data_IF_250495409924
#
_entry.id   IF_250495409924
#
_cell.length_a   1.000
_cell.length_b   1.000
_cell.length_c   1.000
_cell.angle_alpha   90.00
_cell.angle_beta   90.00
_cell.angle_gamma   90.00
#
_symmetry.space_group_name_H-M   'P 1'
#
loop_
_entity.id
_entity.type
_entity.pdbx_description
1 polymer ?
#
# COMPACT_ATOMS: atom_id res chain seq x y z
N UNK A 1 -14.00 -0.28 11.47
CA UNK A 1 -12.82 0.23 10.77
C UNK A 1 -13.23 0.33 9.03
N UNK A 2 -13.85 1.62 8.63
CA UNK A 2 -14.63 2.19 7.20
C UNK A 2 -12.93 2.05 6.15
N UNK A 3 -13.62 0.91 5.44
CA UNK A 3 -12.45 0.53 4.12
C UNK A 3 -12.64 1.02 2.90
N UNK A 4 -11.95 2.45 2.43
CA UNK A 4 -11.99 2.50 1.16
C UNK A 4 -12.59 1.81 0.28
N UNK A 5 -13.19 2.22 -0.33
CA UNK A 5 -13.79 1.13 -1.79
C UNK A 5 -12.78 1.04 -2.88
N UNK A 6 -11.24 2.04 -2.76
CA UNK A 6 -10.51 1.75 -3.72
C UNK A 6 -8.87 0.93 -3.17
N UNK A 7 -9.68 0.39 -2.04
CA UNK A 7 -8.62 -0.84 -0.99
C UNK A 7 -9.06 -2.41 -1.66
N UNK A 8 -7.85 -3.12 -1.94
CA UNK A 8 -8.76 -3.87 -3.21
C UNK A 8 -9.12 -4.93 -1.78
N UNK A 9 -10.15 -5.55 -2.84
CA UNK A 9 -11.07 -6.77 -2.49
C UNK A 9 -10.09 -8.19 -2.97
N UNK A 10 -9.40 -8.50 -4.01
CA UNK A 10 -8.59 -9.35 -3.63
C UNK A 10 -7.17 -9.02 -4.00
N UNK A 11 -6.13 -9.54 -3.34
CA UNK A 11 -4.90 -8.97 -3.31
C UNK A 11 -4.03 -10.22 -4.01
N UNK A 12 -4.96 -11.14 -4.08
CA UNK A 12 -3.98 -12.29 -5.00
C UNK A 12 -4.77 -12.59 -5.83
N UNK A 13 -5.30 -12.08 -7.15
CA UNK A 13 -6.10 -12.79 -8.01
C UNK A 13 -5.29 -14.00 -8.73
N UNK A 14 -6.09 -15.22 -8.64
CA UNK A 14 -5.71 -16.46 -9.10
C UNK A 14 -4.90 -16.79 -10.74
N UNK A 15 -4.03 -15.59 -11.29
CA UNK A 15 -3.69 -15.54 -12.40
C UNK A 15 -2.27 -15.59 -12.42
N UNK A 16 -1.68 -15.81 -10.77
CA UNK A 16 -0.19 -16.47 -10.53
C UNK A 16 -0.34 -17.44 -10.18
N UNK A 17 -0.17 -18.59 -11.69
CA UNK A 17 0.01 -19.86 -11.32
C UNK A 17 1.40 -20.76 -10.36
N UNK A 18 0.89 -21.65 -9.79
CA UNK A 18 2.38 -21.85 -9.28
C UNK A 18 2.51 -22.14 -7.27
N UNK A 19 1.98 -21.62 -6.76
CA UNK A 19 2.75 -21.40 -5.41
C UNK A 19 1.12 -20.82 -4.57
N UNK A 20 -0.16 -21.56 -5.03
CA UNK A 20 -1.42 -21.16 -4.08
C UNK A 20 -0.84 -21.39 -2.25
N UNK A 21 -0.67 -20.43 -1.16
CA UNK A 21 -0.58 -20.47 -0.14
C UNK A 21 -2.14 -20.80 -0.30
N UNK A 22 -2.90 -21.78 0.31
CA UNK A 22 -4.64 -21.55 0.82
C UNK A 22 -5.46 -20.75 0.60
N UNK A 23 -5.40 -19.98 0.16
CA UNK A 23 -6.86 -19.08 -0.20
C UNK A 23 -7.43 -19.21 -1.41
N UNK A 24 -7.38 -20.27 -2.20
CA UNK A 24 -8.07 -20.01 -3.04
C UNK A 24 -10.06 -21.25 -2.43
N UNK A 25 -10.62 -20.59 -2.21
CA UNK A 25 -11.75 -20.54 -2.03
C UNK A 25 -12.24 -21.42 -0.74
N UNK A 26 -12.64 -21.04 -0.01
CA UNK A 26 -13.27 -21.01 1.57
C UNK A 26 -14.85 -21.15 1.21
N UNK A 27 -15.36 -22.75 1.67
CA UNK A 27 -17.04 -22.22 1.57
C UNK A 27 -17.05 -22.15 3.03
N UNK A 28 -17.84 -20.78 3.14
CA UNK A 28 -18.78 -20.24 4.09
C UNK A 28 -20.35 -20.53 3.91
N UNK A 29 -20.83 -21.40 4.83
CA UNK A 29 -22.36 -21.63 4.73
C UNK A 29 -22.84 -21.94 3.38
N UNK A 30 -22.27 -22.65 2.89
CA UNK A 30 -22.52 -23.47 1.53
C UNK A 30 -22.32 -22.29 0.84
N UNK A 31 -21.50 -21.69 0.91
CA UNK A 31 -21.13 -20.40 -0.81
C UNK A 31 -19.61 -20.41 -0.58
N UNK A 32 -19.29 -20.50 -2.23
CA UNK A 32 -17.85 -20.54 -1.97
C UNK A 32 -17.47 -18.68 -2.45
N UNK A 33 -16.55 -18.85 -1.13
CA UNK A 33 -16.15 -17.01 -0.88
C UNK A 33 -14.78 -16.79 -1.71
N UNK A 34 -14.35 -15.95 -3.03
CA UNK A 34 -13.34 -15.76 -3.63
C UNK A 34 -12.94 -14.57 -2.88
N UNK A 35 -12.01 -14.02 -2.38
CA UNK A 35 -11.39 -13.08 -2.00
C UNK A 35 -11.30 -13.04 -0.40
N UNK A 36 -10.71 -11.79 -0.15
CA UNK A 36 -10.80 -11.36 1.61
C UNK A 36 -12.47 -11.05 1.86
N UNK A 37 -12.78 -11.99 3.14
CA UNK A 37 -14.26 -11.44 4.10
C UNK A 37 -13.60 -9.66 4.28
N UNK A 38 -14.84 -8.95 4.57
CA UNK A 38 -14.99 -7.41 5.13
C UNK A 38 -14.18 -7.45 6.13
N UNK A 39 -14.17 -8.32 6.94
CA UNK A 39 -13.45 -8.19 8.53
C UNK A 39 -11.56 -8.39 8.02
N UNK A 40 -11.49 -9.41 6.94
CA UNK A 40 -10.02 -10.16 6.58
C UNK A 40 -9.63 -8.55 5.67
N UNK A 41 -10.11 -8.23 5.24
CA UNK A 41 -9.98 -6.53 4.33
C UNK A 41 -9.78 -5.40 5.05
N UNK A 42 -10.52 -5.57 6.39
CA UNK A 42 -10.32 -4.23 7.35
C UNK A 42 -8.88 -4.40 7.89
N UNK A 43 -8.91 -5.19 8.56
CA UNK A 43 -7.63 -5.79 9.22
C UNK A 43 -6.16 -5.80 7.81
N UNK A 44 -6.40 -6.24 6.75
CA UNK A 44 -5.53 -6.12 5.61
C UNK A 44 -5.04 -4.44 5.32
N UNK A 45 -6.43 -3.95 5.43
CA UNK A 45 -6.29 -2.37 5.12
C UNK A 45 -5.47 -1.74 6.42
N UNK A 46 -6.29 -1.98 7.07
CA UNK A 46 -4.96 -1.51 8.45
C UNK A 46 -3.24 -1.87 8.85
N UNK A 47 -3.07 -2.82 8.31
CA UNK A 47 -1.39 -3.37 7.87
C UNK A 47 -1.31 -2.35 7.03
N UNK A 48 -1.90 -2.11 5.74
CA UNK A 48 -1.79 -1.59 4.50
C UNK A 48 -1.35 0.29 5.09
N UNK A 49 -2.05 -0.02 5.35
CA UNK A 49 -2.30 1.65 5.91
C UNK A 49 -0.83 2.18 7.02
N UNK A 50 -0.65 1.86 7.76
CA UNK A 50 0.14 1.64 8.60
C UNK A 50 1.65 1.67 8.21
N UNK A 51 1.83 0.73 7.45
CA UNK A 51 2.94 0.97 6.00
C UNK A 51 3.18 1.87 5.45
N UNK A 52 2.10 2.83 4.66
CA UNK A 52 1.96 3.76 3.87
C UNK A 52 2.64 4.99 5.20
N UNK A 53 1.98 4.97 6.13
CA UNK A 53 2.72 6.24 7.42
C UNK A 53 4.00 6.07 8.14
N UNK A 54 4.20 4.87 7.46
CA UNK A 54 5.98 4.46 7.71
C UNK A 54 6.80 5.26 6.92
N UNK A 55 6.29 4.70 5.56
CA UNK A 55 6.56 4.84 4.03
C UNK A 55 6.96 6.39 4.24
N UNK A 56 5.99 7.43 4.19
CA UNK A 56 5.54 8.93 4.32
C UNK A 56 6.62 9.57 5.16
N UNK A 57 6.72 8.96 6.25
CA UNK A 57 7.73 9.59 7.70
C UNK A 57 9.29 8.90 7.26
N UNK A 58 9.25 7.97 6.38
CA UNK A 58 10.95 7.82 5.83
C UNK A 58 11.09 8.64 4.86
N UNK A 59 10.28 8.53 3.83
CA UNK A 59 10.51 9.77 2.76
C UNK A 59 10.63 11.07 2.68
N UNK A 60 10.32 11.73 3.97
CA UNK A 60 10.34 13.11 4.66
C UNK A 60 11.35 12.99 5.25
N UNK A 61 12.21 12.03 6.12
CA UNK A 61 13.36 11.98 6.50
C UNK A 61 14.13 11.71 6.07
N UNK A 62 14.36 11.14 4.20
CA UNK A 62 15.04 11.38 3.20
C UNK A 62 15.13 12.24 2.47
N UNK A 63 14.19 12.98 2.20
CA UNK A 63 14.19 14.15 1.33
C UNK A 63 14.82 15.44 2.14
N UNK A 64 15.02 15.29 3.27
CA UNK A 64 15.93 16.65 4.69
C UNK A 64 17.30 15.97 4.44
N UNK A 65 17.84 14.26 4.41
CA UNK A 65 18.75 13.79 4.20
C UNK A 65 19.59 14.18 2.70
N UNK A 66 18.94 14.43 1.58
CA UNK A 66 19.13 14.70 0.22
C UNK A 66 18.38 15.58 -0.25
N UNK A 67 19.06 17.04 0.39
CA UNK A 67 18.11 17.88 -0.64
C UNK A 67 18.19 18.45 -1.70
N UNK A 68 19.31 18.08 -2.16
CA UNK A 68 19.58 17.71 -4.20
C UNK A 68 18.75 16.61 -4.93
N UNK A 69 18.40 15.62 -4.48
CA UNK A 69 17.36 15.27 -4.84
C UNK A 69 15.90 15.52 -5.04
N UNK A 70 15.47 15.50 -6.00
CA UNK A 70 14.12 15.88 -6.13
C UNK A 70 12.65 14.64 -5.41
N UNK A 71 11.54 15.49 -5.41
CA UNK A 71 10.67 14.37 -4.59
C UNK A 71 10.43 13.12 -5.35
N UNK A 72 10.35 13.43 -6.25
CA UNK A 72 9.99 12.52 -7.64
C UNK A 72 10.91 11.51 -7.83
N UNK A 73 12.27 11.61 -7.72
CA UNK A 73 12.97 10.48 -7.28
C UNK A 73 13.45 9.88 -6.56
N UNK A 74 12.95 10.69 -5.55
CA UNK A 74 12.97 9.56 -3.73
C UNK A 74 11.83 9.26 -3.89
N UNK A 75 10.15 9.42 -4.55
CA UNK A 75 9.10 8.64 -3.83
C UNK A 75 9.33 7.66 -4.88
N UNK A 76 10.03 7.59 -6.35
CA UNK A 76 9.94 6.70 -7.48
C UNK A 76 11.45 5.25 -7.17
N UNK A 77 12.56 6.05 -6.09
CA UNK A 77 13.22 5.05 -5.88
C UNK A 77 12.67 4.39 -4.16
N UNK A 78 11.57 4.88 -3.67
CA UNK A 78 11.09 4.36 -2.35
C UNK A 78 9.95 2.82 -3.34
N UNK A 79 9.20 3.74 -3.78
CA UNK A 79 8.53 2.53 -4.82
C UNK A 79 8.93 1.27 -5.13
N UNK A 80 10.17 1.21 -6.10
CA UNK A 80 10.71 0.03 -6.22
C UNK A 80 11.06 -0.43 -5.07
N UNK A 81 11.86 0.20 -4.35
CA UNK A 81 12.14 -0.74 -2.56
C UNK A 81 10.65 -1.38 -2.18
N UNK A 82 9.46 -0.82 -2.13
CA UNK A 82 8.53 -1.01 -2.24
C UNK A 82 8.09 -2.72 -2.78
N UNK A 83 8.41 -2.41 -4.22
CA UNK A 83 8.18 -3.95 -5.40
C UNK A 83 8.91 -4.71 -5.05
N UNK A 84 10.13 -4.57 -4.68
CA UNK A 84 11.47 -5.36 -4.65
C UNK A 84 11.04 -6.00 -3.30
N UNK A 85 10.08 -5.39 -2.20
CA UNK A 85 10.20 -6.30 -0.43
C UNK A 85 8.47 -6.90 -0.98
N UNK A 86 8.21 -6.97 -1.78
CA UNK A 86 6.28 -6.92 -2.24
C UNK A 86 5.97 -8.72 -1.49
N UNK A 87 7.09 -9.54 -2.21
CA UNK A 87 7.50 -11.09 -1.90
C UNK A 87 7.34 -11.20 -0.48
N UNK A 88 8.61 -10.84 0.24
CA UNK A 88 8.97 -10.38 2.27
C UNK A 88 7.85 -9.66 2.56
N UNK A 89 7.47 -9.11 2.35
CA UNK A 89 6.49 -8.09 3.09
C UNK A 89 4.59 -9.11 2.74
N UNK A 90 4.95 -9.89 2.10
CA UNK A 90 3.56 -10.82 1.43
C UNK A 90 2.71 -9.88 0.71
N UNK A 91 2.99 -8.96 0.28
CA UNK A 91 1.84 -8.30 -0.60
C UNK A 91 1.37 -9.02 -1.82
N UNK A 92 -0.06 -8.23 -1.92
CA UNK A 92 -0.34 -8.67 -3.46
C UNK A 92 -0.09 -7.59 -4.16
N UNK A 93 0.17 -7.82 -5.30
CA UNK A 93 0.31 -6.65 -6.68
C UNK A 93 -0.72 -5.65 -6.29
N UNK A 94 -2.04 -5.54 -6.20
CA UNK A 94 -2.95 -4.11 -5.99
C UNK A 94 -2.84 -3.63 -4.74
N UNK A 95 -2.07 -4.46 -4.13
CA UNK A 95 -1.96 -3.64 -2.19
C UNK A 95 -0.45 -3.07 -2.93
N UNK A 96 0.62 -3.72 -3.04
CA UNK A 96 1.32 -2.66 -3.41
C UNK A 96 1.29 -1.40 -4.29
N UNK A 97 0.34 -1.51 -5.45
CA UNK A 97 -0.39 -0.58 -6.20
C UNK A 97 -1.14 0.90 -5.51
N UNK A 98 -1.87 0.31 -4.56
CA UNK A 98 -2.59 0.94 -3.61
C UNK A 98 -1.88 1.75 -2.48
N UNK A 99 -0.57 1.04 -2.01
CA UNK A 99 0.23 1.50 -0.94
C UNK A 99 1.00 2.59 -1.40
N UNK A 100 1.64 2.39 -2.77
CA UNK A 100 2.36 3.44 -3.28
C UNK A 100 1.52 4.71 -3.92
N UNK A 101 0.48 4.17 -4.12
CA UNK A 101 -0.38 5.17 -4.82
C UNK A 101 -0.65 6.74 -3.57
N UNK A 102 -1.01 5.68 -2.39
CA UNK A 102 -0.94 6.79 -1.22
C UNK A 102 -0.17 7.31 -0.22
N UNK A 103 0.93 6.64 -0.17
CA UNK A 103 2.07 7.36 0.17
C UNK A 103 2.39 8.57 -0.87
N UNK A 104 2.44 8.61 -2.65
CA UNK A 104 2.41 9.96 -2.86
C UNK A 104 1.25 10.82 -2.44
N UNK A 105 -0.15 10.33 -2.66
CA UNK A 105 -0.99 11.31 -2.57
C UNK A 105 -0.79 12.03 -0.88
N UNK A 106 -0.14 10.84 0.19
CA UNK A 106 -0.21 11.71 1.66
C UNK A 106 1.26 12.41 1.83
N UNK A 107 2.47 12.22 1.10
CA UNK A 107 3.65 13.18 0.89
C UNK A 107 2.92 14.48 -0.04
N UNK A 108 2.50 14.50 -0.89
CA UNK A 108 2.17 15.88 -2.02
C UNK A 108 1.60 16.66 -0.72
N UNK A 109 0.51 15.98 -0.55
CA UNK A 109 -0.49 16.95 0.90
C UNK A 109 0.31 17.55 1.54
N UNK A 110 1.41 16.80 2.49
CA UNK A 110 1.85 17.27 3.65
C UNK A 110 3.25 18.22 3.33
N UNK A 111 3.65 18.51 1.91
CA UNK A 111 4.22 19.28 1.19
C UNK A 111 3.85 20.88 1.29
N UNK A 112 2.45 20.47 0.07
CA UNK A 112 1.31 21.63 0.11
C UNK A 112 1.04 22.05 1.47
N UNK A 113 0.91 21.90 2.88
CA UNK A 113 0.41 22.43 3.91
C UNK A 113 1.77 23.37 3.98
N UNK A 114 2.72 23.53 3.89
CA UNK A 114 4.49 23.95 4.42
C UNK A 114 4.09 25.29 3.37
N UNK A 115 3.69 25.22 2.00
CA UNK A 115 3.80 26.37 1.37
C UNK A 115 2.58 27.31 1.65
N UNK A 116 1.31 27.12 2.27
CA UNK A 116 0.52 28.46 2.79
C UNK A 116 0.81 29.07 4.28
N UNK A 117 2.34 28.52 4.79
CA UNK A 117 2.31 29.12 6.05
C UNK A 117 3.51 30.41 6.23
N UNK A 118 3.39 31.07 4.54
CA UNK A 118 4.03 32.30 4.60
C UNK A 118 3.40 33.36 3.67
N UNK A 119 2.28 33.87 4.43
CA UNK A 119 1.92 35.11 3.80
C UNK A 119 1.31 36.21 5.50
#
# INVERSE_FOLDING_TARGET
MQVPDDFPRNPFPASLAGTQAKFAARRINGRFVVGLTDDERAERYAICLDLVEQLVAYCRRKALDQPTRSPTELLDWVERGVRNKQAVWQLGGPEVDWIVAQMRRSYELASDDIDDSET
#
